data_IF_137567791042
#
_entry.id   IF_137567791042
#
_cell.length_a   1.000
_cell.length_b   1.000
_cell.length_c   1.000
_cell.angle_alpha   90.00
_cell.angle_beta   90.00
_cell.angle_gamma   90.00
#
_symmetry.space_group_name_H-M   'P 1'
#
loop_
_entity.id
_entity.type
_entity.pdbx_description
1 polymer ?
#
# COMPACT_ATOMS: atom_id res chain seq x y z
N UNK A 1 2.83 35.43 31.73
CA UNK A 1 3.71 33.88 31.65
C UNK A 1 2.53 33.15 30.66
N UNK A 2 3.74 33.05 29.22
CA UNK A 2 2.85 32.45 28.49
C UNK A 2 3.45 32.10 26.98
N UNK A 3 4.97 31.80 27.50
CA UNK A 3 6.14 31.97 26.43
C UNK A 3 6.30 30.48 25.71
N UNK A 4 5.91 30.10 25.90
CA UNK A 4 5.86 28.05 25.65
C UNK A 4 4.72 27.73 24.65
N UNK A 5 3.26 27.93 24.69
CA UNK A 5 2.60 28.32 24.23
C UNK A 5 1.99 29.13 23.05
N UNK A 6 2.96 30.19 23.43
CA UNK A 6 3.06 30.98 21.95
C UNK A 6 3.98 30.38 21.03
N UNK A 7 5.07 29.95 21.37
CA UNK A 7 6.17 28.92 20.51
C UNK A 7 5.67 27.94 19.74
N UNK A 8 4.50 27.40 20.30
CA UNK A 8 3.89 26.28 19.58
C UNK A 8 2.35 26.61 19.01
N UNK A 9 2.35 27.80 18.91
CA UNK A 9 1.37 27.92 18.68
C UNK A 9 1.84 28.48 17.01
N UNK A 10 1.62 27.32 15.96
CA UNK A 10 1.46 26.87 14.70
C UNK A 10 0.19 28.10 13.95
N UNK A 11 0.85 28.96 13.72
CA UNK A 11 -0.46 29.72 12.82
C UNK A 11 -0.80 29.19 11.62
N UNK A 12 -1.44 28.28 11.78
CA UNK A 12 -2.20 27.68 10.76
C UNK A 12 -3.07 28.43 9.72
N UNK A 13 -3.56 29.44 10.04
CA UNK A 13 -3.81 30.64 9.04
C UNK A 13 -2.97 31.48 8.47
N UNK A 14 -1.85 31.36 8.77
CA UNK A 14 -0.85 31.92 7.73
C UNK A 14 0.20 30.42 7.44
N UNK A 15 -0.27 29.21 6.79
CA UNK A 15 0.13 28.86 6.19
C UNK A 15 -0.23 28.95 4.61
N UNK A 16 0.92 29.06 3.79
CA UNK A 16 0.20 29.18 2.60
C UNK A 16 -0.72 27.87 1.50
N UNK A 17 -1.10 28.11 1.14
CA UNK A 17 -1.88 27.09 0.29
C UNK A 17 -1.46 25.82 -0.22
N UNK A 18 0.05 26.20 -0.56
CA UNK A 18 0.50 25.04 -1.23
C UNK A 18 0.99 24.29 -0.01
N UNK A 19 1.45 24.95 0.81
CA UNK A 19 2.28 24.15 2.12
C UNK A 19 0.66 23.44 3.02
N UNK A 20 -0.40 24.04 2.61
CA UNK A 20 -1.67 22.80 3.35
C UNK A 20 -1.73 22.03 1.81
N UNK A 21 -1.74 22.03 0.78
CA UNK A 21 -1.65 20.74 -0.45
C UNK A 21 -0.49 19.54 -0.14
N UNK A 22 0.11 20.24 0.60
CA UNK A 22 1.94 19.46 0.67
C UNK A 22 1.42 18.05 2.06
N UNK A 23 1.13 19.00 3.15
CA UNK A 23 0.68 18.64 4.31
C UNK A 23 -0.50 17.18 4.55
N UNK A 24 -1.69 17.96 3.53
CA UNK A 24 -2.92 17.08 3.13
C UNK A 24 -2.56 15.46 2.22
N UNK A 25 -1.51 16.39 1.01
CA UNK A 25 -0.62 15.18 0.28
C UNK A 25 -0.37 13.53 0.98
N UNK A 26 0.83 14.81 2.03
CA UNK A 26 1.52 14.01 2.77
C UNK A 26 0.76 12.93 3.62
N UNK A 27 0.08 13.56 4.56
CA UNK A 27 -1.14 12.82 5.32
C UNK A 27 -1.85 11.44 4.64
N UNK A 28 -2.41 11.84 3.27
CA UNK A 28 -3.11 10.83 2.23
C UNK A 28 -2.00 9.53 1.90
N UNK A 29 -1.15 9.76 1.89
CA UNK A 29 0.00 8.54 1.06
C UNK A 29 0.47 8.27 2.46
N UNK A 30 0.66 8.54 3.73
CA UNK A 30 0.87 7.74 5.08
C UNK A 30 -0.46 6.93 5.53
N UNK A 31 -1.54 7.66 4.94
CA UNK A 31 -3.34 6.72 5.45
C UNK A 31 -3.14 5.65 4.65
N UNK A 32 -2.65 5.61 3.07
CA UNK A 32 -2.64 5.11 2.12
C UNK A 32 -1.61 3.55 2.64
N UNK A 33 -0.75 3.32 2.84
CA UNK A 33 0.57 3.08 3.64
C UNK A 33 0.19 2.36 4.34
N UNK A 34 -0.46 2.97 5.85
CA UNK A 34 -0.83 2.02 6.97
C UNK A 34 -2.09 1.55 6.05
N UNK A 35 -2.85 2.02 5.18
CA UNK A 35 -3.95 0.95 5.14
C UNK A 35 -3.40 -0.60 3.88
N UNK A 36 -2.94 0.08 3.03
CA UNK A 36 -2.15 -1.06 2.19
C UNK A 36 -1.48 -2.30 3.19
N UNK A 37 -1.05 -1.78 4.23
CA UNK A 37 -0.01 -2.49 5.14
C UNK A 37 -0.62 -3.68 5.82
N UNK A 38 -2.20 -3.52 6.03
CA UNK A 38 -3.59 -3.64 7.34
C UNK A 38 -3.64 -4.79 6.05
N UNK A 39 -4.18 -4.00 4.44
CA UNK A 39 -4.72 -4.70 3.70
C UNK A 39 -3.73 -5.86 3.45
N UNK A 40 -2.49 -6.13 2.99
CA UNK A 40 -1.78 -7.25 2.94
C UNK A 40 -1.62 -7.36 4.19
N UNK A 41 -0.88 -7.48 5.15
CA UNK A 41 -0.89 -8.05 6.50
C UNK A 41 -2.38 -9.10 6.61
N UNK A 42 -3.46 -8.78 6.41
CA UNK A 42 -4.94 -9.20 6.22
C UNK A 42 -5.51 -10.82 6.09
N UNK A 43 -5.35 -11.67 7.22
CA UNK A 43 -4.88 -13.32 6.56
C UNK A 43 -5.46 -13.78 5.28
N UNK A 44 -6.96 -12.83 5.26
CA UNK A 44 -8.08 -13.36 3.81
C UNK A 44 -7.17 -12.98 3.01
N UNK A 45 -6.86 -11.97 2.83
CA UNK A 45 -5.77 -11.86 1.31
C UNK A 45 -4.58 -12.16 0.65
N UNK A 46 -3.71 -13.05 2.29
CA UNK A 46 -2.49 -13.57 2.08
C UNK A 46 -2.73 -15.05 0.71
N UNK A 47 -4.00 -15.96 1.61
CA UNK A 47 -4.28 -17.01 0.21
C UNK A 47 -3.81 -16.17 -0.79
N UNK A 48 -4.65 -15.60 -1.10
CA UNK A 48 -5.15 -14.90 -2.54
C UNK A 48 -3.96 -14.73 -3.51
N UNK A 49 -3.07 -13.67 -2.56
CA UNK A 49 -1.41 -13.86 -2.76
C UNK A 49 -1.06 -14.60 -2.97
N UNK A 50 -0.38 -15.75 -1.94
CA UNK A 50 0.00 -16.91 -2.32
C UNK A 50 -0.05 -17.73 -2.60
N UNK A 51 -1.29 -18.06 -3.56
CA UNK A 51 -2.07 -18.51 -4.29
C UNK A 51 -1.76 -18.34 -5.92
N UNK A 52 -0.47 -17.18 -6.01
CA UNK A 52 -0.34 -16.17 -7.01
C UNK A 52 1.13 -16.79 -7.59
N UNK A 53 1.88 -17.56 -6.49
CA UNK A 53 3.25 -17.74 -5.99
C UNK A 53 3.52 -18.38 -7.35
N UNK A 54 2.94 -19.29 -7.74
CA UNK A 54 3.82 -20.69 -8.75
C UNK A 54 3.29 -20.59 -10.02
N UNK A 55 3.09 -19.25 -10.03
CA UNK A 55 2.36 -19.15 -11.95
C UNK A 55 3.16 -19.82 -12.80
N UNK A 56 4.75 -19.22 -13.06
CA UNK A 56 5.87 -19.68 -13.63
C UNK A 56 6.55 -21.10 -13.52
N UNK A 57 6.02 -21.88 -12.56
CA UNK A 57 6.15 -23.22 -12.49
C UNK A 57 4.92 -24.23 -13.21
N UNK A 58 4.00 -23.41 -13.54
CA UNK A 58 2.66 -24.78 -14.12
C UNK A 58 2.73 -24.42 -15.49
N UNK A 59 3.50 -23.55 -16.12
CA UNK A 59 4.10 -23.04 -17.92
C UNK A 59 4.50 -24.42 -18.28
N UNK A 60 5.28 -24.82 -17.36
CA UNK A 60 5.65 -26.46 -18.11
C UNK A 60 5.22 -27.95 -18.21
N UNK A 61 3.68 -27.41 -17.97
CA UNK A 61 2.82 -28.74 -18.15
C UNK A 61 2.28 -28.17 -19.27
N UNK A 62 2.96 -28.07 -20.45
CA UNK A 62 2.13 -28.30 -22.04
C UNK A 62 2.67 -29.71 -22.01
N UNK A 63 1.31 -30.10 -21.92
CA UNK A 63 0.87 -31.65 -22.22
C UNK A 63 2.24 -32.21 -23.43
N UNK A 64 2.85 -33.17 -22.80
CA UNK A 64 3.47 -33.87 -24.03
C UNK A 64 2.33 -34.74 -24.37
N UNK A 65 2.12 -34.36 -25.74
CA UNK A 65 1.16 -35.45 -26.78
C UNK A 65 1.45 -36.64 -26.60
N UNK A 66 0.78 -37.17 -25.66
CA UNK A 66 0.72 -38.83 -26.08
C UNK A 66 -0.63 -39.47 -26.15
N UNK A 67 -0.77 -39.40 -27.50
CA UNK A 67 -2.24 -39.97 -27.74
C UNK A 67 -2.21 -40.26 -29.49
N UNK A 68 -1.24 -41.80 -29.29
CA UNK A 68 -2.03 -42.39 -30.23
C UNK A 68 -1.15 -43.64 -30.91
N UNK A 69 -0.98 -44.78 -30.28
CA UNK A 69 -0.46 -45.77 -31.03
C UNK A 69 -1.25 -47.20 -30.43
N UNK A 70 -1.61 -47.46 -32.16
CA UNK A 70 -2.63 -48.73 -31.51
C UNK A 70 -3.41 -48.98 -33.06
#
# INVERSE_FOLDING_TARGET
>A
MSSLAEYFHTDWEAMTTNDWVGLVMTVVVFLLMVGLYFYALRPKNREKLESRRFIPMEEDKIDSGEKNGG
#
